data_IF_546913371678
#
_entry.id   IF_546913371678
#
_cell.length_a   1.000
_cell.length_b   1.000
_cell.length_c   1.000
_cell.angle_alpha   90.00
_cell.angle_beta   90.00
_cell.angle_gamma   90.00
#
_symmetry.space_group_name_H-M   'P 1'
#
loop_
_entity.id
_entity.type
_entity.pdbx_description
1 polymer ?
#
# COMPACT_ATOMS: atom_id res chain seq x y z
N UNK A 1 -32.17 6.87 20.93
CA UNK A 1 -31.76 6.98 19.56
C UNK A 1 -31.95 8.38 19.02
N UNK A 2 -30.88 9.40 19.44
CA UNK A 2 -31.08 10.86 19.35
C UNK A 2 -31.23 11.50 17.99
N UNK A 3 -31.63 11.98 17.12
CA UNK A 3 -31.79 12.25 15.60
C UNK A 3 -30.86 13.49 15.28
N UNK A 4 -29.96 13.17 14.90
CA UNK A 4 -29.29 14.07 14.87
C UNK A 4 -29.41 15.75 13.79
N UNK A 5 -29.38 16.70 14.77
CA UNK A 5 -29.77 17.95 14.03
C UNK A 5 -29.69 17.87 12.29
N UNK A 6 -30.90 18.85 11.82
CA UNK A 6 -29.90 19.27 10.39
C UNK A 6 -28.83 19.65 10.39
N UNK A 7 -28.44 20.58 11.17
CA UNK A 7 -27.20 21.39 11.12
C UNK A 7 -25.90 20.28 10.91
N UNK A 8 -26.55 19.26 11.40
CA UNK A 8 -25.11 17.98 11.73
C UNK A 8 -25.31 17.48 10.52
N UNK A 9 -26.45 17.09 9.94
CA UNK A 9 -26.11 16.15 8.20
C UNK A 9 -25.99 17.52 7.53
N UNK A 10 -26.33 19.03 7.50
CA UNK A 10 -24.90 20.24 6.51
C UNK A 10 -24.19 19.98 6.42
N UNK A 11 -23.22 19.88 8.24
CA UNK A 11 -22.14 19.64 8.23
C UNK A 11 -21.33 18.57 7.55
N UNK A 12 -21.99 17.32 7.35
CA UNK A 12 -20.78 16.26 7.00
C UNK A 12 -21.34 16.47 5.39
N UNK A 13 -22.33 16.81 5.01
CA UNK A 13 -22.65 16.99 3.21
C UNK A 13 -21.39 17.95 3.02
N UNK A 14 -21.14 19.22 3.62
CA UNK A 14 -20.04 20.20 3.16
C UNK A 14 -18.91 19.54 3.34
N UNK A 15 -18.91 18.89 3.90
CA UNK A 15 -17.55 18.12 4.45
C UNK A 15 -17.14 16.96 3.83
N UNK A 16 -18.09 16.32 2.75
CA UNK A 16 -17.83 15.27 1.83
C UNK A 16 -17.47 16.19 0.36
N UNK A 17 -18.52 17.13 0.05
CA UNK A 17 -18.80 17.95 -0.61
C UNK A 17 -16.94 18.55 -1.55
N UNK A 18 -16.53 19.23 -0.43
CA UNK A 18 -15.21 20.09 -0.35
C UNK A 18 -14.18 19.64 0.23
N UNK A 19 -14.30 18.09 0.47
CA UNK A 19 -13.06 17.02 0.80
C UNK A 19 -13.08 18.09 2.34
N UNK A 20 -12.87 17.37 3.88
CA UNK A 20 -12.61 17.96 5.17
C UNK A 20 -11.51 18.44 4.97
N UNK A 21 -11.27 19.73 5.18
CA UNK A 21 -10.52 20.64 5.44
C UNK A 21 -9.58 19.79 6.50
N UNK A 22 -8.58 19.10 6.77
CA UNK A 22 -7.46 18.67 7.53
C UNK A 22 -7.26 19.84 7.73
N UNK A 23 -6.65 20.15 8.98
CA UNK A 23 -5.58 21.47 8.85
C UNK A 23 -4.47 21.12 9.07
N UNK A 24 -3.43 22.16 8.44
CA UNK A 24 -2.39 21.70 8.07
C UNK A 24 -1.27 20.69 9.18
N UNK A 25 -1.78 20.41 10.12
CA UNK A 25 -1.07 19.48 11.69
C UNK A 25 -2.00 18.10 11.04
N UNK A 26 -3.09 18.02 10.68
CA UNK A 26 -3.51 16.56 10.05
C UNK A 26 -3.04 15.85 8.83
N UNK A 27 -3.07 17.46 7.80
CA UNK A 27 -2.45 16.68 6.45
C UNK A 27 -0.40 16.11 7.11
N UNK A 28 0.17 17.42 7.66
CA UNK A 28 1.77 16.65 7.84
C UNK A 28 1.57 15.08 9.06
N UNK A 29 0.62 14.90 9.79
CA UNK A 29 0.30 13.76 10.33
C UNK A 29 0.21 12.76 9.46
N UNK A 30 -0.77 13.17 8.74
CA UNK A 30 -1.01 11.66 7.80
C UNK A 30 -0.03 11.77 6.70
N UNK A 31 0.85 12.52 6.57
CA UNK A 31 2.00 12.86 5.81
C UNK A 31 3.08 11.87 6.78
N UNK A 32 3.20 11.89 8.05
CA UNK A 32 3.73 11.10 9.01
C UNK A 32 3.52 9.66 9.10
N UNK A 33 2.31 9.13 8.89
CA UNK A 33 1.97 8.26 9.33
C UNK A 33 2.01 7.37 7.81
N UNK A 34 2.42 7.57 6.65
CA UNK A 34 3.11 7.22 5.25
C UNK A 34 4.47 6.81 5.68
N UNK A 35 4.86 5.92 5.09
CA UNK A 35 6.22 5.80 5.55
C UNK A 35 7.24 6.52 4.00
N UNK A 36 8.41 6.56 4.10
CA UNK A 36 9.09 7.77 3.60
C UNK A 36 9.19 7.95 1.86
N UNK A 37 8.85 9.00 1.23
CA UNK A 37 8.99 8.63 -0.05
C UNK A 37 9.93 7.96 -1.07
N UNK A 38 10.75 7.64 -0.17
CA UNK A 38 12.11 7.22 -0.53
C UNK A 38 11.97 5.81 -0.75
N UNK A 39 11.34 5.38 0.34
CA UNK A 39 11.16 4.03 0.72
C UNK A 39 10.31 2.68 0.07
N UNK A 40 8.71 3.95 -0.33
CA UNK A 40 7.64 3.68 -1.42
C UNK A 40 8.10 3.84 -2.82
N UNK A 41 9.02 4.23 -2.70
CA UNK A 41 9.62 4.36 -4.49
C UNK A 41 10.34 3.13 -4.61
N UNK A 42 11.29 2.85 -3.83
CA UNK A 42 12.19 1.37 -3.60
C UNK A 42 10.77 0.35 -3.75
N UNK A 43 9.96 0.53 -2.56
CA UNK A 43 9.06 -0.80 -2.30
C UNK A 43 8.16 -0.94 -4.06
N UNK A 44 8.11 -0.04 -4.45
CA UNK A 44 7.03 0.71 -5.78
C UNK A 44 7.72 -0.63 -6.89
N UNK A 45 9.44 -0.37 -7.18
CA UNK A 45 10.15 -0.26 -7.78
C UNK A 45 10.15 -2.27 -7.50
N UNK A 46 10.81 -2.66 -6.65
CA UNK A 46 10.82 -4.46 -6.42
C UNK A 46 9.67 -4.58 -6.75
N UNK A 47 8.32 -4.18 -6.35
CA UNK A 47 6.70 -5.00 -6.76
C UNK A 47 6.84 -5.17 -8.19
N UNK A 48 7.06 -3.78 -8.85
CA UNK A 48 7.00 -4.03 -10.46
C UNK A 48 7.94 -4.77 -10.86
N UNK A 49 9.29 -5.34 -10.09
CA UNK A 49 10.30 -5.96 -10.78
C UNK A 49 9.49 -7.37 -10.70
N UNK A 50 9.40 -7.75 -9.28
CA UNK A 50 8.43 -8.84 -9.15
C UNK A 50 7.18 -9.46 -9.76
N UNK A 51 6.54 -8.47 -9.85
CA UNK A 51 5.60 -8.79 -10.56
C UNK A 51 5.61 -8.78 -12.29
N UNK A 52 6.68 -8.12 -12.56
CA UNK A 52 6.61 -8.96 -14.05
C UNK A 52 7.78 -9.76 -14.10
N UNK A 53 8.51 -10.26 -13.21
CA UNK A 53 9.19 -11.48 -13.08
C UNK A 53 7.86 -12.49 -12.62
N UNK A 54 6.99 -12.63 -12.30
CA UNK A 54 5.83 -13.32 -12.46
C UNK A 54 4.93 -13.71 -13.39
N UNK A 55 4.93 -12.52 -14.54
CA UNK A 55 4.01 -12.23 -15.32
C UNK A 55 4.76 -13.01 -16.60
N UNK A 56 5.99 -12.81 -16.42
CA UNK A 56 6.83 -13.43 -17.66
C UNK A 56 7.05 -14.56 -17.43
N UNK A 57 7.49 -15.44 -16.28
CA UNK A 57 7.30 -17.05 -15.73
C UNK A 57 6.52 -17.38 -16.04
N UNK A 58 5.03 -16.80 -15.91
CA UNK A 58 3.50 -17.76 -16.15
C UNK A 58 3.36 -17.83 -17.83
N UNK A 59 4.05 -16.70 -18.32
CA UNK A 59 4.10 -16.67 -19.88
C UNK A 59 4.64 -17.98 -20.70
N UNK A 60 5.75 -17.65 -19.87
CA UNK A 60 6.88 -18.89 -20.06
C UNK A 60 5.99 -20.32 -20.17
N UNK A 61 5.70 -20.46 -18.87
CA UNK A 61 4.96 -21.74 -18.78
C UNK A 61 4.30 -22.27 -19.61
N UNK A 62 2.99 -21.20 -20.15
CA UNK A 62 2.10 -21.32 -20.89
C UNK A 62 2.47 -21.22 -22.26
N UNK A 63 3.55 -21.43 -22.82
CA UNK A 63 4.12 -21.14 -23.88
C UNK A 63 3.65 -20.28 -24.78
N UNK A 64 3.46 -18.74 -24.55
CA UNK A 64 2.92 -17.95 -24.93
C UNK A 64 4.11 -17.24 -25.61
N UNK A 65 5.40 -17.18 -24.67
CA UNK A 65 6.70 -16.26 -24.79
C UNK A 65 7.67 -17.64 -25.92
N UNK A 66 7.94 -17.03 -27.55
CA UNK A 66 8.42 -17.77 -28.28
C UNK A 66 10.06 -18.30 -27.65
N UNK A 67 10.34 -17.64 -26.82
CA UNK A 67 12.11 -18.14 -25.85
C UNK A 67 11.16 -18.65 -24.95
N UNK A 68 11.61 -20.15 -24.46
CA UNK A 68 11.65 -20.47 -23.37
C UNK A 68 12.93 -20.78 -22.56
N UNK A 69 13.84 -19.79 -22.32
CA UNK A 69 14.68 -19.91 -21.53
C UNK A 69 15.23 -21.16 -20.96
N UNK A 70 16.60 -21.70 -20.34
CA UNK A 70 16.51 -22.89 -19.86
C UNK A 70 16.74 -21.86 -18.18
N UNK A 71 16.21 -20.98 -17.76
CA UNK A 71 16.66 -20.40 -16.35
C UNK A 71 15.47 -20.23 -15.80
N UNK A 72 13.93 -20.81 -16.58
CA UNK A 72 12.78 -20.56 -15.99
C UNK A 72 11.98 -22.23 -16.05
N UNK A 73 13.12 -22.55 -15.23
CA UNK A 73 12.41 -23.78 -14.63
C UNK A 73 11.04 -23.71 -13.63
N UNK A 74 9.87 -24.79 -13.79
CA UNK A 74 8.82 -24.40 -12.87
C UNK A 74 8.99 -24.18 -11.48
N UNK A 75 10.18 -23.79 -10.99
CA UNK A 75 10.59 -23.89 -9.67
C UNK A 75 10.87 -22.42 -9.79
N UNK A 76 11.12 -21.80 -10.42
CA UNK A 76 11.55 -20.05 -10.91
C UNK A 76 10.30 -19.71 -10.56
N UNK A 77 9.02 -20.14 -10.92
CA UNK A 77 7.66 -19.24 -11.53
C UNK A 77 7.37 -19.15 -9.97
N UNK A 78 7.79 -20.56 -9.20
CA UNK A 78 6.97 -20.49 -7.85
C UNK A 78 8.33 -19.82 -6.51
N UNK A 79 9.27 -19.49 -6.55
CA UNK A 79 10.01 -18.83 -6.44
C UNK A 79 9.77 -17.49 -6.57
N UNK A 80 9.28 -16.83 -7.59
CA UNK A 80 8.77 -15.13 -8.15
C UNK A 80 7.62 -15.08 -7.34
N UNK A 81 6.99 -15.98 -7.60
CA UNK A 81 5.21 -15.99 -6.51
C UNK A 81 5.77 -15.84 -5.30
N UNK A 82 6.53 -16.64 -4.45
CA UNK A 82 6.55 -16.46 -2.83
C UNK A 82 7.51 -14.99 -2.71
N UNK A 83 8.32 -14.73 -3.23
CA UNK A 83 8.82 -12.90 -3.47
C UNK A 83 7.90 -12.38 -3.79
N UNK A 84 7.17 -12.42 -4.49
CA UNK A 84 5.83 -11.51 -4.48
C UNK A 84 5.30 -11.37 -3.56
N UNK A 85 4.64 -12.52 -2.80
CA UNK A 85 3.86 -12.58 -1.60
C UNK A 85 4.51 -11.91 -0.57
N UNK A 86 5.77 -12.29 -0.15
CA UNK A 86 6.70 -12.09 0.97
C UNK A 86 7.11 -10.42 0.66
N UNK A 87 7.26 -9.94 -0.27
CA UNK A 87 7.17 -8.66 -0.59
C UNK A 87 5.97 -7.77 -0.07
N UNK A 88 4.53 -8.45 -0.84
CA UNK A 88 3.79 -7.22 -0.10
C UNK A 88 3.16 -7.72 1.06
N UNK A 89 3.06 -8.81 1.60
CA UNK A 89 3.16 -8.61 3.04
C UNK A 89 3.99 -7.93 4.31
N UNK A 90 5.66 -8.11 3.51
CA UNK A 90 6.75 -7.35 4.28
C UNK A 90 5.62 -5.77 4.64
N UNK A 91 5.76 -5.61 3.27
CA UNK A 91 5.18 -3.62 2.76
C UNK A 91 4.49 -3.87 3.60
N UNK A 92 2.93 -4.67 4.30
CA UNK A 92 2.16 -4.27 5.25
C UNK A 92 2.44 -4.21 6.22
N UNK A 93 3.37 -4.70 6.80
CA UNK A 93 3.77 -4.83 7.96
C UNK A 93 4.62 -3.66 8.10
N UNK A 94 5.18 -2.73 7.31
CA UNK A 94 5.85 -1.64 7.24
C UNK A 94 4.78 -0.43 7.64
N UNK A 95 3.49 -0.77 6.46
CA UNK A 95 2.65 0.43 6.28
C UNK A 95 2.09 0.72 8.13
N UNK A 96 1.44 -0.76 8.79
CA UNK A 96 1.58 -0.90 10.16
C UNK A 96 1.95 -0.08 11.31
N UNK A 97 3.59 -0.50 10.61
CA UNK A 97 4.28 0.44 11.85
C UNK A 97 4.02 1.30 11.28
N UNK A 98 4.12 2.51 10.15
CA UNK A 98 4.44 3.98 10.19
C UNK A 98 2.85 4.58 10.96
N UNK A 99 1.88 3.45 10.78
CA UNK A 99 0.65 3.60 11.54
C UNK A 99 0.47 3.71 12.52
N UNK A 100 1.52 2.78 13.37
CA UNK A 100 1.06 2.70 14.74
C UNK A 100 2.05 3.97 15.43
N UNK A 101 3.51 4.58 14.57
CA UNK A 101 3.83 5.29 14.88
C UNK A 101 3.45 6.49 15.38
N UNK A 102 3.01 6.64 14.01
CA UNK A 102 1.96 8.05 13.99
C UNK A 102 0.84 8.05 15.10
N UNK A 103 0.05 7.46 15.31
CA UNK A 103 -1.13 7.10 16.15
C UNK A 103 -0.07 7.07 17.22
N UNK A 104 0.82 6.72 17.96
CA UNK A 104 1.41 6.69 19.26
C UNK A 104 1.51 8.37 19.51
N UNK A 105 2.01 9.04 18.26
CA UNK A 105 2.24 10.46 18.56
C UNK A 105 1.13 11.50 18.87
N UNK A 106 -0.22 10.91 18.34
CA UNK A 106 -1.03 11.79 18.47
C UNK A 106 -2.06 11.25 19.72
N UNK A 107 -1.82 10.51 20.47
CA UNK A 107 -1.90 10.18 22.38
C UNK A 107 -1.18 11.04 22.42
N UNK A 108 -1.44 12.41 23.61
CA UNK A 108 -0.53 12.91 24.64
C UNK A 108 -0.35 11.99 25.68
N UNK A 109 0.84 11.43 25.99
CA UNK A 109 0.51 10.45 27.32
C UNK A 109 -0.32 11.48 28.26
N UNK A 110 -0.89 10.88 29.26
CA UNK A 110 -1.81 11.35 30.84
C UNK A 110 -0.62 11.98 31.55
#
# INVERSE_FOLDING_TARGET
MTVPSLKTFGANVMDILFGRRSTPEELALAEAARPPRLLNRVYGVLLLISTFLVLFSSCSNFGWLPFNPPLFDPSFWSWALLGNIVLRFGWEQVEKHYQRRAKARMTPAP
#
